data_IF_438064054603
#
_entry.id   IF_438064054603
#
_cell.length_a   1.000
_cell.length_b   1.000
_cell.length_c   1.000
_cell.angle_alpha   90.00
_cell.angle_beta   90.00
_cell.angle_gamma   90.00
#
_symmetry.space_group_name_H-M   'P 1'
#
loop_
_entity.id
_entity.type
_entity.pdbx_description
1 polymer ?
#
# COMPACT_ATOMS: atom_id res chain seq x y z
N UNK A 1 10.03 -1.29 -9.35
CA UNK A 1 11.09 -0.49 -7.86
C UNK A 1 9.63 -0.53 -6.63
N UNK A 2 8.57 -0.72 -6.96
CA UNK A 2 7.51 -0.64 -6.04
C UNK A 2 7.48 -2.04 -5.08
N UNK A 3 8.35 -2.91 -5.86
CA UNK A 3 8.52 -4.06 -5.04
C UNK A 3 10.11 -4.16 -4.41
N UNK A 4 11.06 -3.28 -5.07
CA UNK A 4 12.30 -3.20 -4.08
C UNK A 4 12.07 -2.32 -2.74
N UNK A 5 10.75 -1.43 -2.73
CA UNK A 5 10.17 -0.51 -1.80
C UNK A 5 10.11 -1.54 -0.38
N UNK A 6 9.15 -2.23 -1.19
CA UNK A 6 8.10 -3.28 0.27
C UNK A 6 9.23 -3.73 0.68
N UNK A 7 9.70 -4.53 -0.01
CA UNK A 7 10.73 -5.70 0.69
C UNK A 7 12.18 -4.56 1.43
N UNK A 8 12.40 -3.29 0.94
CA UNK A 8 13.19 -2.34 2.47
C UNK A 8 12.65 -2.19 3.57
N UNK A 9 10.90 -1.96 2.95
CA UNK A 9 10.13 -1.92 4.28
C UNK A 9 10.46 -2.75 5.25
N UNK A 10 10.35 -3.81 4.79
CA UNK A 10 10.21 -5.36 5.93
C UNK A 10 11.42 -5.29 6.64
N UNK A 11 12.62 -4.53 6.58
CA UNK A 11 13.95 -4.77 7.16
C UNK A 11 14.07 -3.51 7.96
N UNK A 12 13.55 -1.95 7.52
CA UNK A 12 13.72 -0.68 7.95
C UNK A 12 12.67 -0.14 9.17
N UNK A 13 11.69 -1.25 8.86
CA UNK A 13 10.10 -0.91 9.76
C UNK A 13 10.78 -1.46 11.15
N UNK A 14 11.62 -1.51 12.15
CA UNK A 14 11.78 -1.81 13.46
C UNK A 14 11.95 -0.48 14.32
N UNK A 15 11.37 -0.72 15.32
CA UNK A 15 11.41 0.47 16.39
C UNK A 15 12.70 1.36 16.72
N UNK A 16 14.14 0.49 16.27
CA UNK A 16 15.61 0.89 16.41
C UNK A 16 16.05 1.20 15.20
N UNK A 17 15.92 1.57 13.94
CA UNK A 17 15.92 1.73 12.76
C UNK A 17 15.69 3.17 12.78
N UNK A 18 16.88 4.33 11.89
CA UNK A 18 16.51 5.51 11.69
C UNK A 18 15.67 5.88 10.84
N UNK A 19 14.65 6.75 11.15
CA UNK A 19 13.98 6.57 10.46
C UNK A 19 14.24 7.57 8.96
N UNK A 20 15.20 8.58 8.98
CA UNK A 20 15.65 8.93 7.08
C UNK A 20 15.55 7.18 6.29
N UNK A 21 14.88 6.05 6.77
CA UNK A 21 15.29 4.61 6.51
C UNK A 21 14.02 4.78 5.57
N UNK A 22 12.86 4.95 6.37
CA UNK A 22 11.66 5.09 5.87
C UNK A 22 11.39 6.21 4.88
N UNK A 23 11.44 7.42 5.39
CA UNK A 23 11.74 8.34 4.31
C UNK A 23 12.23 7.74 2.41
N UNK A 24 13.54 7.23 2.95
CA UNK A 24 14.13 6.23 1.67
C UNK A 24 12.92 5.29 0.76
N UNK A 25 12.85 4.77 1.60
CA UNK A 25 11.32 4.15 0.83
C UNK A 25 10.18 5.13 0.54
N UNK A 26 9.60 5.86 1.18
CA UNK A 26 8.29 6.45 0.59
C UNK A 26 8.74 7.08 -0.66
N UNK A 27 9.78 7.41 -0.87
CA UNK A 27 10.41 8.07 -1.97
C UNK A 27 10.42 7.19 -3.07
N UNK A 28 10.66 5.91 -3.49
CA UNK A 28 11.05 5.25 -4.12
C UNK A 28 9.30 4.33 -4.84
N UNK A 29 8.45 4.07 -3.45
CA UNK A 29 7.22 4.85 -3.86
C UNK A 29 6.44 5.57 -4.35
N UNK A 30 6.56 6.63 -4.32
CA UNK A 30 6.66 8.04 -4.76
C UNK A 30 6.71 7.87 -6.37
N UNK A 31 8.04 7.50 -6.86
CA UNK A 31 8.65 7.62 -8.15
C UNK A 31 7.95 6.61 -9.12
N UNK A 32 7.79 5.28 -8.31
CA UNK A 32 7.47 3.87 -8.65
C UNK A 32 5.92 3.84 -9.20
N UNK A 33 4.97 4.25 -8.05
CA UNK A 33 4.07 4.50 -8.22
C UNK A 33 3.01 5.44 -9.49
N UNK A 34 3.97 6.46 -9.00
CA UNK A 34 3.74 7.59 -9.74
C UNK A 34 3.65 7.67 -11.72
N UNK A 35 5.04 7.21 -12.06
CA UNK A 35 5.44 7.06 -13.12
C UNK A 35 4.75 5.91 -13.75
N UNK A 36 4.08 4.88 -13.08
CA UNK A 36 3.41 3.70 -13.39
C UNK A 36 2.04 4.49 -14.20
N UNK A 37 1.46 5.08 -13.02
CA UNK A 37 -0.20 5.64 -13.04
C UNK A 37 -0.53 6.92 -14.47
N UNK A 38 1.02 7.52 -14.82
CA UNK A 38 0.84 8.37 -15.92
C UNK A 38 1.35 7.74 -16.92
N UNK A 39 2.26 6.49 -16.80
CA UNK A 39 2.36 5.56 -18.73
C UNK A 39 1.08 4.67 -18.38
N UNK A 40 0.02 4.34 -17.42
CA UNK A 40 -0.94 3.63 -18.38
C UNK A 40 -2.09 4.85 -18.60
N UNK A 41 -2.17 5.98 -18.04
CA UNK A 41 -3.05 6.86 -18.67
C UNK A 41 -2.67 7.01 -20.49
N UNK A 42 -1.42 7.62 -19.98
CA UNK A 42 -1.08 8.19 -21.56
C UNK A 42 -1.24 6.16 -22.57
N UNK A 43 -1.16 5.33 -22.60
CA UNK A 43 -1.59 4.43 -22.78
C UNK A 43 -3.20 4.00 -23.41
N UNK A 44 -3.72 4.37 -22.15
CA UNK A 44 -5.69 4.25 -22.72
C UNK A 44 -5.40 5.36 -23.68
N UNK A 45 -5.03 6.64 -23.47
CA UNK A 45 -5.43 7.69 -24.52
C UNK A 45 -4.56 7.57 -26.03
N UNK A 46 -3.77 6.96 -25.54
CA UNK A 46 -3.05 6.60 -27.04
C UNK A 46 -3.62 5.79 -27.93
N UNK A 47 -4.72 4.70 -27.16
CA UNK A 47 -5.52 3.44 -28.10
C UNK A 47 -6.79 3.90 -28.24
N UNK A 48 -7.37 4.75 -27.68
CA UNK A 48 -8.62 5.68 -27.35
C UNK A 48 -9.05 6.39 -28.82
N UNK A 49 -10.03 7.10 -29.26
CA UNK A 49 -10.52 7.59 -30.10
C UNK A 49 -10.85 8.91 -29.19
N UNK A 50 -10.30 10.00 -29.70
CA UNK A 50 -10.75 11.33 -29.21
C UNK A 50 -11.67 11.40 -27.88
N UNK A 51 -13.06 11.29 -29.24
CA UNK A 51 -14.56 11.01 -28.34
C UNK A 51 -14.34 10.17 -27.04
N UNK A 52 -14.07 9.53 -27.06
CA UNK A 52 -14.24 8.35 -26.06
C UNK A 52 -13.27 8.24 -24.66
N UNK A 53 -12.17 9.01 -24.92
CA UNK A 53 -11.29 9.17 -23.77
C UNK A 53 -11.50 9.72 -22.37
N UNK A 54 -12.32 10.21 -22.41
CA UNK A 54 -13.16 10.57 -20.73
C UNK A 54 -13.59 9.42 -20.60
N UNK A 55 -14.64 8.64 -21.13
CA UNK A 55 -14.90 7.44 -21.03
C UNK A 55 -14.57 6.47 -20.59
N UNK A 56 -13.46 6.25 -21.02
CA UNK A 56 -12.06 5.02 -20.42
C UNK A 56 -11.45 5.59 -19.46
N UNK A 57 -11.61 6.68 -19.19
CA UNK A 57 -10.38 7.13 -18.06
C UNK A 57 -11.88 7.24 -16.68
N UNK A 58 -13.03 7.58 -17.16
CA UNK A 58 -14.00 7.38 -16.05
C UNK A 58 -13.93 5.71 -15.90
N UNK A 59 -13.84 4.48 -16.28
CA UNK A 59 -13.95 3.61 -16.27
C UNK A 59 -12.53 2.59 -15.69
N UNK A 60 -11.40 3.14 -15.91
CA UNK A 60 -10.03 3.26 -15.32
C UNK A 60 -10.30 3.79 -13.93
N UNK A 61 -10.86 5.17 -13.39
CA UNK A 61 -10.61 5.13 -12.16
C UNK A 61 -11.20 4.35 -11.33
N UNK A 62 -12.71 4.16 -11.91
CA UNK A 62 -13.47 3.54 -10.98
C UNK A 62 -12.76 2.20 -10.75
N UNK A 63 -12.22 1.25 -11.48
CA UNK A 63 -11.65 0.08 -11.48
C UNK A 63 -10.39 0.79 -10.25
N UNK A 64 -9.23 1.48 -10.31
CA UNK A 64 -8.91 1.19 -9.33
C UNK A 64 -9.52 1.86 -7.91
N UNK A 65 -10.99 2.75 -7.91
CA UNK A 65 -11.61 2.60 -6.64
C UNK A 65 -11.82 1.83 -6.17
N UNK A 66 -12.09 0.45 -6.75
CA UNK A 66 -12.50 -0.81 -6.56
C UNK A 66 -11.41 -1.73 -5.67
N UNK A 67 -9.88 -1.28 -6.55
CA UNK A 67 -9.24 -2.01 -6.02
C UNK A 67 -8.33 -1.60 -4.62
N UNK A 68 -8.71 -0.49 -4.75
CA UNK A 68 -7.88 0.66 -3.25
C UNK A 68 -8.85 -0.08 -2.21
N UNK A 69 -10.34 -0.45 -2.71
CA UNK A 69 -11.61 -0.63 -1.64
C UNK A 69 -11.05 -2.26 -0.86
N UNK A 70 -10.99 -3.23 -2.10
CA UNK A 70 -10.34 -4.36 -1.26
C UNK A 70 -8.95 -4.48 -0.65
N UNK A 71 -7.96 -3.71 -1.04
CA UNK A 71 -6.89 -3.37 -0.90
C UNK A 71 -7.07 -3.04 1.04
N UNK A 72 -7.87 -1.82 0.89
CA UNK A 72 -8.01 -1.39 1.94
C UNK A 72 -8.82 -2.07 2.98
N UNK A 73 -9.27 -3.16 2.70
CA UNK A 73 -10.43 -4.05 3.48
C UNK A 73 -9.87 -5.16 3.98
N UNK A 74 -8.35 -5.88 2.98
CA UNK A 74 -7.47 -6.82 3.49
C UNK A 74 -6.65 -6.02 4.53
N UNK A 75 -6.43 -4.87 4.62
CA UNK A 75 -5.27 -4.31 5.54
C UNK A 75 -6.35 -4.24 6.61
N UNK A 76 -7.38 -3.28 6.97
CA UNK A 76 -8.11 -3.64 8.05
C UNK A 76 -8.68 -4.98 8.72
N UNK A 77 -8.82 -6.28 7.81
CA UNK A 77 -8.89 -7.16 8.51
C UNK A 77 -7.64 -7.98 9.08
N UNK A 78 -6.56 -7.22 8.15
CA UNK A 78 -5.29 -8.36 9.05
C UNK A 78 -5.48 -7.49 10.14
N UNK A 79 -5.41 -6.26 10.22
CA UNK A 79 -4.83 -5.31 11.60
C UNK A 79 -5.98 -5.83 12.73
N UNK A 80 -6.83 -6.11 12.37
CA UNK A 80 -8.33 -6.67 13.57
C UNK A 80 -7.99 -7.65 14.04
N UNK A 81 -7.41 -8.50 12.91
CA UNK A 81 -7.15 -10.15 13.02
C UNK A 81 -5.96 -10.52 13.99
N UNK A 82 -4.55 -9.64 13.93
CA UNK A 82 -3.55 -9.88 14.16
C UNK A 82 -3.17 -9.17 15.54
N UNK A 83 -3.54 -7.76 15.18
CA UNK A 83 -2.89 -6.58 16.47
C UNK A 83 -4.22 -7.34 17.75
N UNK A 84 -5.27 -7.52 18.14
CA UNK A 84 -5.42 -8.08 19.15
C UNK A 84 -5.21 -8.91 20.06
N UNK A 85 -4.76 -10.18 19.27
CA UNK A 85 -4.27 -10.93 19.56
C UNK A 85 -2.91 -11.00 19.93
N UNK A 86 -1.94 -10.47 19.37
CA UNK A 86 -0.44 -10.16 19.36
C UNK A 86 -0.41 -9.36 20.83
N UNK A 87 -1.03 -8.44 21.01
CA UNK A 87 -1.56 -7.46 21.81
C UNK A 87 -1.90 -7.59 22.69
N UNK A 88 -3.14 -8.58 23.39
CA UNK A 88 -2.62 -9.62 24.32
C UNK A 88 -1.81 -10.64 25.13
N UNK A 89 -1.00 -11.01 24.27
CA UNK A 89 -0.16 -12.22 24.10
C UNK A 89 0.92 -11.34 24.77
N UNK A 90 1.16 -10.49 24.63
CA UNK A 90 2.70 -9.43 24.73
C UNK A 90 2.41 -8.52 25.51
N UNK A 91 0.89 -7.98 25.84
CA UNK A 91 1.11 -7.07 27.51
C UNK A 91 1.31 -7.75 28.33
N UNK A 92 2.16 -6.86 29.67
CA UNK A 92 2.28 -7.08 31.13
C UNK A 92 0.97 -7.59 31.61
N UNK A 93 1.11 -8.43 32.31
CA UNK A 93 -0.46 -8.83 33.25
C UNK A 93 -0.77 -7.38 34.08
N UNK A 94 -0.05 -6.43 34.15
CA UNK A 94 -0.53 -5.39 34.62
C UNK A 94 -0.98 -4.30 33.37
N UNK A 95 -1.43 -4.63 32.51
CA UNK A 95 -1.82 -3.70 31.27
C UNK A 95 -2.64 -4.36 30.68
N UNK A 96 -3.14 -5.63 31.01
CA UNK A 96 -4.35 -6.48 30.03
C UNK A 96 -5.68 -6.00 30.56
N UNK A 97 -5.77 -5.19 31.84
CA UNK A 97 -7.04 -4.84 32.17
C UNK A 97 -7.51 -3.22 31.79
N UNK A 98 -6.72 -2.64 30.97
CA UNK A 98 -6.50 -1.27 29.74
C UNK A 98 -6.30 -1.94 28.22
N UNK A 99 -6.38 -3.32 28.36
CA UNK A 99 -6.45 -3.48 26.65
C UNK A 99 -7.18 -2.98 25.53
N UNK A 100 -8.80 -2.92 25.75
CA UNK A 100 -9.06 -2.12 25.16
C UNK A 100 -9.38 -0.68 24.97
N UNK A 101 -8.85 0.07 25.77
CA UNK A 101 -8.33 1.19 26.10
C UNK A 101 -7.03 1.57 25.22
N UNK A 102 -5.90 0.67 25.14
CA UNK A 102 -4.68 0.69 24.43
C UNK A 102 -4.68 0.07 23.20
N UNK A 103 -5.99 -0.54 22.95
CA UNK A 103 -6.75 -1.11 21.30
C UNK A 103 -7.04 -0.06 20.94
N UNK A 104 -7.80 0.85 21.18
CA UNK A 104 -8.74 1.90 20.86
C UNK A 104 -8.49 2.87 20.60
N UNK A 105 -7.21 3.43 21.14
CA UNK A 105 -7.07 4.85 21.35
C UNK A 105 -5.18 4.50 20.94
N UNK A 106 -4.55 5.63 20.17
CA UNK A 106 -3.52 6.01 19.85
C UNK A 106 -2.48 6.46 20.96
N UNK A 107 -3.48 7.89 21.84
CA UNK A 107 -3.09 8.51 22.98
C UNK A 107 -3.07 8.05 23.99
N UNK A 108 -3.59 7.06 24.23
CA UNK A 108 -2.83 5.77 25.42
C UNK A 108 -1.91 5.61 25.35
N UNK A 109 -1.76 4.93 23.93
CA UNK A 109 -0.70 3.81 23.50
C UNK A 109 0.48 5.21 23.97
N UNK A 110 0.28 6.08 22.87
CA UNK A 110 1.34 7.15 23.56
C UNK A 110 1.82 7.77 24.64
N UNK A 111 0.61 8.08 25.68
CA UNK A 111 0.93 8.64 27.15
C UNK A 111 2.14 7.36 28.00
N UNK A 112 2.10 6.57 27.51
CA UNK A 112 3.07 5.38 28.19
C UNK A 112 4.50 5.95 28.27
N UNK A 113 5.31 6.08 29.05
CA UNK A 113 6.59 6.55 28.99
C UNK A 113 7.63 5.74 28.31
N UNK A 114 8.68 6.64 27.26
CA UNK A 114 9.50 5.35 26.31
C UNK A 114 10.13 5.00 27.01
N UNK A 115 10.52 4.14 26.84
CA UNK A 115 11.65 2.59 27.32
C UNK A 115 10.94 1.92 28.30
N UNK A 116 9.57 1.97 29.04
CA UNK A 116 8.18 1.38 29.58
C UNK A 116 8.34 -0.15 28.75
N UNK A 117 8.19 -1.17 29.74
CA UNK A 117 8.12 -2.34 29.46
C UNK A 117 6.89 -2.63 28.05
N UNK A 118 5.62 -1.61 28.63
CA UNK A 118 4.32 -1.51 28.11
C UNK A 118 4.43 -0.85 26.27
N UNK A 119 5.25 0.18 26.72
CA UNK A 119 5.51 0.91 25.24
C UNK A 119 6.55 0.10 23.89
N UNK A 120 7.28 -0.57 25.02
CA UNK A 120 8.27 -1.38 24.38
C UNK A 120 7.61 -2.48 23.65
N UNK A 121 6.98 -3.10 23.97
CA UNK A 121 5.52 -4.17 23.93
C UNK A 121 5.29 -3.55 22.65
N UNK A 122 4.19 -2.36 23.07
CA UNK A 122 3.00 -2.22 21.67
C UNK A 122 4.21 -1.72 20.59
N UNK A 123 5.30 -0.75 20.48
CA UNK A 123 6.26 -0.77 19.30
C UNK A 123 6.62 -1.85 18.63
N UNK A 124 6.82 -3.19 19.39
CA UNK A 124 7.11 -4.24 18.95
C UNK A 124 6.00 -5.08 17.94
N UNK A 125 4.88 -4.64 18.74
CA UNK A 125 3.81 -4.96 18.06
C UNK A 125 3.50 -4.54 16.89
N UNK A 126 3.23 -3.16 17.21
CA UNK A 126 3.44 -2.20 15.86
C UNK A 126 4.03 -2.87 14.82
N UNK A 127 5.57 -2.87 14.64
CA UNK A 127 6.18 -3.14 14.01
C UNK A 127 6.16 -4.95 12.97
N UNK A 128 6.01 -5.69 14.32
CA UNK A 128 5.49 -7.55 13.56
C UNK A 128 4.10 -6.52 12.91
N UNK A 129 3.07 -6.61 13.14
CA UNK A 129 1.68 -6.80 12.72
C UNK A 129 1.96 -5.80 11.02
N UNK A 130 2.66 -4.86 11.20
CA UNK A 130 3.30 -3.65 9.95
C UNK A 130 3.34 -4.62 8.88
N UNK A 131 5.06 -5.44 9.18
CA UNK A 131 5.71 -6.49 8.80
C UNK A 131 4.93 -7.43 7.99
N UNK A 132 3.70 -8.07 8.91
CA UNK A 132 2.80 -9.23 8.32
C UNK A 132 2.20 -8.56 6.80
N UNK A 133 1.61 -7.59 7.12
CA UNK A 133 1.13 -6.56 6.20
C UNK A 133 1.89 -6.36 5.18
N UNK A 134 2.73 -5.77 4.93
CA UNK A 134 3.84 -5.60 3.83
C UNK A 134 4.19 -6.98 2.91
N UNK A 135 4.26 -7.82 3.99
CA UNK A 135 4.55 -9.38 2.84
C UNK A 135 3.04 -9.60 2.66
N UNK A 136 2.27 -9.73 2.80
CA UNK A 136 1.06 -9.46 2.30
C UNK A 136 0.86 -8.44 0.61
N UNK A 137 0.97 -7.47 1.46
CA UNK A 137 1.52 -6.20 -0.06
C UNK A 137 1.98 -7.05 -1.42
N UNK A 138 3.77 -7.92 -0.71
CA UNK A 138 4.27 -8.26 -1.54
C UNK A 138 4.01 -9.38 -2.76
N UNK A 139 2.98 -10.42 -1.87
CA UNK A 139 2.29 -11.12 -2.54
C UNK A 139 1.64 -11.16 -3.70
N UNK A 140 0.82 -9.77 -3.29
CA UNK A 140 -0.17 -9.42 -4.03
C UNK A 140 0.67 -8.98 -5.42
N UNK A 141 1.65 -7.86 -5.16
CA UNK A 141 2.54 -7.71 -5.99
C UNK A 141 2.80 -8.34 -7.44
N UNK A 142 3.32 -10.32 -7.05
CA UNK A 142 3.22 -10.83 -7.95
C UNK A 142 2.03 -11.39 -8.99
N UNK A 143 1.23 -10.41 -8.61
CA UNK A 143 -0.11 -10.67 -9.38
C UNK A 143 -0.06 -9.65 -10.14
N UNK A 144 -0.01 -8.29 -9.91
CA UNK A 144 0.32 -7.13 -11.01
C UNK A 144 1.53 -7.28 -12.28
N UNK A 145 2.95 -7.66 -11.23
CA UNK A 145 3.98 -8.26 -12.55
C UNK A 145 3.34 -9.04 -13.40
N UNK A 146 3.07 -10.36 -13.41
CA UNK A 146 2.30 -11.28 -13.80
C UNK A 146 1.20 -10.38 -15.11
N UNK A 147 0.49 -9.57 -14.39
CA UNK A 147 -0.26 -8.92 -15.60
C UNK A 147 0.17 -8.13 -16.17
N UNK A 148 1.66 -7.33 -15.91
CA UNK A 148 2.21 -7.04 -16.88
C UNK A 148 2.69 -7.39 -18.38
N UNK A 149 3.25 -9.21 -18.06
CA UNK A 149 3.56 -10.12 -19.61
C UNK A 149 2.39 -9.73 -20.47
N UNK A 150 1.33 -9.53 -19.48
CA UNK A 150 0.13 -9.58 -20.83
C UNK A 150 0.02 -8.32 -21.55
N UNK A 151 0.45 -7.38 -21.43
CA UNK A 151 0.44 -5.93 -21.62
C UNK A 151 0.79 -6.00 -23.22
N UNK A 152 0.29 -5.68 -24.46
CA UNK A 152 0.69 -5.48 -25.69
C UNK A 152 1.18 -4.50 -25.70
N UNK A 153 2.44 -4.85 -27.02
CA UNK A 153 3.13 -3.21 -27.00
C UNK A 153 2.50 -2.07 -27.67
N UNK A 154 2.55 -1.08 -27.54
CA UNK A 154 1.46 -0.06 -28.37
C UNK A 154 2.37 0.65 -29.12
N UNK A 155 2.99 0.48 -29.94
CA UNK A 155 3.66 1.32 -30.83
C UNK A 155 3.42 2.99 -30.89
N UNK A 156 3.26 3.94 -30.22
CA UNK A 156 2.36 5.01 -30.64
C UNK A 156 3.08 5.89 -32.20
N UNK A 157 4.45 5.54 -32.12
CA UNK A 157 4.96 6.44 -33.58
C UNK A 157 4.16 5.53 -34.88
N UNK A 158 3.67 4.34 -34.81
CA UNK A 158 2.69 3.91 -35.99
C UNK A 158 1.04 4.10 -35.48
N UNK A 159 0.79 4.43 -34.91
CA UNK A 159 -1.06 5.32 -34.65
C UNK A 159 -1.23 5.93 -35.78
N UNK A 160 -1.95 5.28 -36.70
CA UNK A 160 -2.54 6.10 -37.64
C UNK A 160 -3.64 6.99 -36.76
N UNK A 161 -3.85 8.11 -36.64
CA UNK A 161 -4.74 9.26 -36.13
C UNK A 161 -6.07 8.65 -37.01
N UNK A 162 -7.03 8.34 -36.69
CA UNK A 162 -8.11 7.79 -37.16
C UNK A 162 -9.47 8.71 -37.31
N UNK A 163 -9.08 9.61 -38.04
CA UNK A 163 -9.55 11.21 -37.91
C UNK A 163 -10.51 10.51 -39.21
N UNK A 164 -11.72 10.29 -38.54
CA UNK A 164 -12.99 10.17 -39.53
C UNK A 164 -14.01 10.84 -38.56
N UNK A 165 -13.95 12.22 -38.79
CA UNK A 165 -14.93 12.84 -38.42
C UNK A 165 -16.09 12.54 -39.29
N UNK A 166 -17.24 12.01 -39.35
CA UNK A 166 -18.36 11.56 -40.08
C UNK A 166 -19.47 12.64 -39.65
N UNK A 167 -19.43 13.51 -40.01
CA UNK A 167 -20.81 14.50 -40.10
C UNK A 167 -21.90 13.79 -39.98
#
# INVERSE_FOLDING_TARGET
MTILDVGLMIHFRQPDVNIGYIVMTQIFIAFGGGTLVICEQMTVMAVSRHGNIPAVLAVEAMVCAMGSSVGSTIAAAMWTGIFPKKLMKNLPDSAKGDFASIYGDLTVQSSYPPGSPTRIAIDKLYGQTQKLMLITATCLYSITLSSTFFWQDVDVKNIKQRTKVLI
#
